data_IF_575820573841
#
_entry.id   IF_575820573841
#
_cell.length_a   1.000
_cell.length_b   1.000
_cell.length_c   1.000
_cell.angle_alpha   90.00
_cell.angle_beta   90.00
_cell.angle_gamma   90.00
#
_symmetry.space_group_name_H-M   'P 1'
#
loop_
_entity.id
_entity.type
_entity.pdbx_description
1 polymer ?
#
# COMPACT_ATOMS: atom_id res chain seq x y z
N UNK A 1 10.54 5.83 6.73
CA UNK A 1 11.39 7.47 6.03
C UNK A 1 12.64 7.85 6.92
N UNK A 2 13.28 8.45 5.73
CA UNK A 2 14.90 8.96 6.60
C UNK A 2 14.49 10.24 6.96
N UNK A 3 15.03 10.98 8.01
CA UNK A 3 14.74 12.63 8.47
C UNK A 3 15.49 13.82 8.02
N UNK A 4 16.71 12.86 6.72
CA UNK A 4 17.09 13.75 5.69
C UNK A 4 15.94 14.05 4.87
N UNK A 5 15.25 13.58 4.25
CA UNK A 5 14.35 13.52 2.91
C UNK A 5 12.88 14.40 3.52
N UNK A 6 12.55 14.58 4.64
CA UNK A 6 11.57 15.39 5.44
C UNK A 6 11.85 16.81 5.46
N UNK A 7 13.49 16.92 5.69
CA UNK A 7 13.69 18.29 5.59
C UNK A 7 13.98 18.92 4.40
N UNK A 8 14.56 17.71 3.56
CA UNK A 8 14.52 17.94 1.99
C UNK A 8 13.00 18.83 1.36
N UNK A 9 12.22 17.84 1.92
CA UNK A 9 10.43 18.49 1.50
C UNK A 9 10.20 19.52 2.48
N UNK A 10 10.77 19.85 2.88
CA UNK A 10 10.55 21.38 3.57
C UNK A 10 9.61 21.33 5.22
N UNK A 11 9.81 19.68 5.68
CA UNK A 11 9.18 19.58 7.09
C UNK A 11 10.09 20.33 8.19
N UNK A 12 9.41 21.01 9.61
CA UNK A 12 10.60 21.38 9.67
C UNK A 12 10.45 20.43 11.30
N UNK A 13 11.50 20.06 11.97
CA UNK A 13 11.50 19.15 13.56
C UNK A 13 11.23 19.87 14.30
N UNK A 14 10.19 19.70 15.30
CA UNK A 14 9.52 20.06 16.45
C UNK A 14 10.66 19.62 17.54
N UNK A 15 10.64 20.32 18.77
CA UNK A 15 10.98 19.96 20.17
C UNK A 15 9.93 18.78 20.67
N UNK A 16 9.15 18.55 19.97
CA UNK A 16 8.21 17.46 20.51
C UNK A 16 8.62 15.90 20.22
N UNK A 17 8.26 15.27 20.87
CA UNK A 17 8.22 13.41 20.24
C UNK A 17 6.57 13.05 20.84
N UNK A 18 6.75 12.04 19.43
CA UNK A 18 5.61 11.68 19.98
C UNK A 18 5.45 10.53 20.59
N UNK A 19 4.27 10.39 21.68
CA UNK A 19 3.68 10.05 22.68
C UNK A 19 3.81 8.26 22.20
N UNK A 20 3.50 8.15 21.32
CA UNK A 20 3.26 6.40 21.09
C UNK A 20 4.80 5.62 21.00
N UNK A 21 5.81 6.33 19.95
CA UNK A 21 6.80 5.98 19.39
C UNK A 21 8.12 6.39 19.71
N UNK A 22 8.43 7.64 20.66
CA UNK A 22 9.04 8.38 21.10
C UNK A 22 9.74 8.91 19.72
N UNK A 23 9.31 9.03 18.52
CA UNK A 23 10.18 9.92 17.24
C UNK A 23 10.04 11.13 17.26
N UNK A 24 10.66 12.11 16.80
CA UNK A 24 10.13 13.56 17.04
C UNK A 24 9.03 14.21 15.97
N UNK A 25 8.39 14.66 16.07
CA UNK A 25 7.24 15.50 15.85
C UNK A 25 7.90 16.24 14.63
N UNK A 26 7.38 16.32 13.49
CA UNK A 26 7.79 17.09 12.35
C UNK A 26 6.48 18.09 11.83
N UNK A 27 6.56 19.68 11.74
CA UNK A 27 5.78 20.39 11.10
C UNK A 27 5.87 20.87 9.74
N UNK A 28 4.94 20.77 8.86
CA UNK A 28 4.84 21.18 7.79
C UNK A 28 3.64 21.86 7.62
N UNK A 29 3.42 23.42 7.17
CA UNK A 29 2.16 24.23 6.87
C UNK A 29 1.17 24.00 7.56
N UNK A 30 1.90 24.33 8.91
CA UNK A 30 1.07 23.95 10.47
C UNK A 30 0.37 22.70 10.76
N UNK A 31 0.77 21.73 10.21
CA UNK A 31 0.38 20.60 10.37
C UNK A 31 1.49 19.45 11.19
N UNK A 32 1.27 18.76 12.04
CA UNK A 32 2.15 18.17 12.86
C UNK A 32 1.93 16.88 12.63
N UNK A 33 2.87 16.11 11.77
CA UNK A 33 2.83 14.29 11.96
C UNK A 33 4.39 13.49 12.57
N UNK A 34 4.08 12.60 13.03
CA UNK A 34 5.09 11.68 13.47
C UNK A 34 5.25 10.53 12.00
N UNK A 35 6.37 10.91 11.62
CA UNK A 35 6.63 10.49 10.07
C UNK A 35 7.05 8.94 10.40
N UNK A 36 7.40 7.98 11.46
CA UNK A 36 7.26 6.63 11.84
C UNK A 36 5.70 5.82 12.10
N UNK A 37 5.16 6.83 12.71
CA UNK A 37 3.42 6.36 12.74
C UNK A 37 2.83 6.56 11.66
N UNK A 38 2.88 7.51 10.64
CA UNK A 38 2.08 7.97 9.68
C UNK A 38 2.30 6.75 8.41
N UNK A 39 3.69 6.41 8.62
CA UNK A 39 4.57 5.32 7.52
C UNK A 39 3.57 4.01 7.54
N UNK A 40 3.82 3.66 9.25
CA UNK A 40 2.66 2.19 9.50
C UNK A 40 1.65 2.29 9.06
N UNK A 41 0.78 3.60 9.04
CA UNK A 41 -0.31 3.40 9.01
C UNK A 41 -0.81 3.74 7.41
N UNK A 42 0.15 4.20 6.87
CA UNK A 42 -0.18 4.44 5.18
C UNK A 42 0.34 3.21 4.39
N UNK A 43 1.50 2.00 4.92
CA UNK A 43 1.74 0.90 4.58
C UNK A 43 0.48 -0.13 5.27
N UNK A 44 0.25 0.14 5.88
CA UNK A 44 -1.13 -0.81 6.23
C UNK A 44 -2.35 -0.53 5.65
N UNK A 45 -2.97 0.74 5.08
CA UNK A 45 -3.60 1.17 4.49
C UNK A 45 -3.59 0.97 2.79
N UNK A 46 -2.13 0.89 2.46
CA UNK A 46 -1.73 0.80 0.87
C UNK A 46 -1.65 -0.45 0.89
N UNK A 47 -1.30 -1.90 1.85
CA UNK A 47 -1.55 -3.00 1.54
C UNK A 47 -3.03 -3.43 1.64
N UNK A 48 -3.89 -2.81 2.23
CA UNK A 48 -4.97 -3.32 2.59
C UNK A 48 -5.73 -2.85 0.87
N UNK A 49 -5.65 -1.54 0.80
CA UNK A 49 -5.77 -1.36 -0.69
C UNK A 49 -5.56 -2.18 -1.85
N UNK A 50 -4.51 -2.59 -1.84
CA UNK A 50 -4.08 -3.41 -2.60
C UNK A 50 -4.62 -4.79 -2.40
N UNK A 51 -4.27 -5.57 -1.09
CA UNK A 51 -5.08 -6.91 -1.35
C UNK A 51 -6.94 -6.45 -1.53
N UNK A 52 -7.45 -5.57 -1.37
CA UNK A 52 -8.39 -5.38 -1.69
C UNK A 52 -8.66 -5.47 -3.35
N UNK A 53 -8.05 -4.65 -4.00
CA UNK A 53 -7.58 -4.71 -5.64
C UNK A 53 -7.43 -5.92 -6.09
N UNK A 54 -6.80 -6.64 -5.52
CA UNK A 54 -6.19 -8.55 -6.16
C UNK A 54 -7.45 -8.87 -5.73
N UNK A 55 -8.04 -9.07 -4.83
CA UNK A 55 -9.26 -10.03 -4.73
C UNK A 55 -10.64 -9.49 -5.82
N UNK A 56 -10.86 -8.26 -6.12
CA UNK A 56 -11.69 -7.52 -7.04
C UNK A 56 -10.96 -8.51 -8.48
N UNK A 57 -10.07 -8.09 -8.91
CA UNK A 57 -9.33 -9.30 -10.01
C UNK A 57 -9.30 -10.07 -9.98
N UNK A 58 -8.99 -11.36 -8.91
CA UNK A 58 -9.75 -12.35 -8.88
C UNK A 58 -10.97 -13.07 -8.89
N UNK A 59 -11.99 -12.22 -8.64
CA UNK A 59 -13.46 -12.65 -9.03
C UNK A 59 -13.60 -12.76 -10.04
N UNK A 60 -13.13 -11.48 -10.93
CA UNK A 60 -13.19 -10.52 -12.50
C UNK A 60 -12.80 -11.27 -13.44
N UNK A 61 -11.48 -12.30 -13.20
CA UNK A 61 -10.99 -13.33 -13.50
C UNK A 61 -11.61 -15.05 -13.61
N UNK A 62 -11.87 -15.13 -12.02
CA UNK A 62 -13.10 -16.06 -11.93
C UNK A 62 -14.49 -16.39 -13.08
N UNK A 63 -14.85 -14.69 -13.02
CA UNK A 63 -16.33 -14.96 -13.72
C UNK A 63 -15.70 -15.05 -15.35
N UNK A 64 -14.97 -14.61 -15.90
CA UNK A 64 -14.51 -14.52 -17.40
C UNK A 64 -13.68 -15.99 -17.32
N UNK A 65 -13.39 -16.59 -16.77
CA UNK A 65 -13.33 -18.40 -16.82
C UNK A 65 -14.29 -18.87 -16.89
N UNK A 66 -15.36 -18.64 -15.88
CA UNK A 66 -16.63 -19.56 -16.34
C UNK A 66 -17.71 -18.95 -17.79
N UNK A 67 -17.24 -18.13 -18.34
CA UNK A 67 -17.99 -17.53 -19.61
C UNK A 67 -17.08 -18.06 -20.66
N UNK A 68 -15.62 -18.08 -20.80
CA UNK A 68 -14.98 -18.51 -21.96
C UNK A 68 -15.01 -19.97 -22.08
N UNK A 69 -14.91 -19.73 -23.20
CA UNK A 69 -14.94 -21.21 -24.31
C UNK A 69 -13.23 -21.56 -24.77
N UNK A 70 -13.34 -20.15 -25.44
CA UNK A 70 -11.65 -20.11 -25.50
C UNK A 70 -10.76 -21.06 -25.17
N UNK A 71 -9.72 -22.13 -24.99
CA UNK A 71 -8.80 -22.65 -24.97
C UNK A 71 -7.59 -21.87 -24.44
N UNK A 72 -7.11 -20.74 -25.06
CA UNK A 72 -5.96 -19.84 -24.83
C UNK A 72 -6.41 -18.92 -24.16
N UNK A 73 -7.77 -18.13 -23.76
CA UNK A 73 -8.11 -17.30 -22.78
C UNK A 73 -8.10 -18.16 -21.82
N UNK A 74 -8.52 -19.41 -21.68
CA UNK A 74 -8.74 -19.97 -20.35
C UNK A 74 -7.32 -20.41 -19.68
N UNK A 75 -6.22 -20.97 -20.67
CA UNK A 75 -4.81 -20.94 -20.37
C UNK A 75 -3.87 -19.36 -19.75
N UNK A 76 -4.38 -18.23 -20.35
CA UNK A 76 -3.99 -16.83 -19.88
C UNK A 76 -3.91 -16.58 -18.28
N UNK A 77 -6.13 -16.92 -18.44
CA UNK A 77 -6.38 -16.73 -16.95
C UNK A 77 -5.61 -16.90 -15.96
N UNK A 78 -5.64 -18.83 -16.05
CA UNK A 78 -4.95 -19.74 -15.61
C UNK A 78 -3.77 -19.04 -14.81
N UNK A 79 -2.72 -18.65 -15.32
CA UNK A 79 -1.77 -18.38 -15.55
C UNK A 79 -1.52 -17.02 -14.42
N UNK A 80 -2.31 -16.23 -14.99
CA UNK A 80 -2.69 -14.85 -14.38
C UNK A 80 -3.19 -14.90 -12.96
N UNK A 81 -4.35 -15.99 -12.99
CA UNK A 81 -4.40 -16.28 -11.25
C UNK A 81 -2.99 -17.29 -10.57
N UNK A 82 -2.50 -17.94 -11.05
CA UNK A 82 -1.00 -18.57 -10.51
C UNK A 82 -0.36 -17.70 -10.20
N UNK A 83 0.07 -16.41 -10.78
CA UNK A 83 0.91 -15.44 -10.39
C UNK A 83 0.40 -14.28 -9.31
N UNK A 84 -0.77 -14.06 -9.24
CA UNK A 84 -1.52 -13.40 -8.14
C UNK A 84 -1.29 -14.40 -6.87
N UNK A 85 -1.39 -15.62 -6.39
CA UNK A 85 -1.44 -16.73 -5.63
C UNK A 85 0.25 -16.49 -5.32
N UNK A 86 1.11 -16.06 -5.84
CA UNK A 86 2.90 -16.38 -6.13
C UNK A 86 3.15 -14.69 -5.33
N UNK A 87 2.15 -13.58 -5.50
CA UNK A 87 2.37 -12.49 -4.44
C UNK A 87 2.41 -12.43 -3.17
N UNK A 88 1.20 -13.33 -2.79
CA UNK A 88 0.71 -12.81 -1.66
C UNK A 88 1.14 -14.13 -0.69
#
# INVERSE_FOLDING_TARGET
MDISQLLLSGYTMTAQHCEKCGYPLFEKDGRIICANCTEEEEEVESTQRGNALLEEKREELLTRLKETKDLNEIEHILRCLTLMKELV
#
